data_IF_665111294465
#
_entry.id   IF_665111294465
#
_cell.length_a   1.000
_cell.length_b   1.000
_cell.length_c   1.000
_cell.angle_alpha   90.00
_cell.angle_beta   90.00
_cell.angle_gamma   90.00
#
_symmetry.space_group_name_H-M   'P 1'
#
loop_
_entity.id
_entity.type
_entity.pdbx_description
1 polymer ?
#
# COMPACT_ATOMS: atom_id res chain seq x y z
N UNK A 1 -4.87 7.85 21.49
CA UNK A 1 -3.69 7.70 20.83
C UNK A 1 -4.45 7.29 18.90
N UNK A 2 -4.19 8.17 18.57
CA UNK A 2 -4.66 8.04 17.05
C UNK A 2 -4.06 7.84 15.92
N UNK A 3 -4.08 6.84 15.35
CA UNK A 3 -3.09 6.72 14.04
C UNK A 3 -3.67 6.60 12.62
N UNK A 4 -2.69 7.29 11.90
CA UNK A 4 -3.19 7.66 10.58
C UNK A 4 -1.81 6.17 9.74
N UNK A 5 -2.47 5.92 9.12
CA UNK A 5 -2.21 4.73 8.56
C UNK A 5 -1.93 4.94 6.05
N UNK A 6 -0.52 5.27 6.57
CA UNK A 6 -0.69 5.29 4.46
C UNK A 6 0.79 4.02 3.77
N UNK A 7 0.15 3.77 3.02
CA UNK A 7 0.53 2.66 2.19
C UNK A 7 0.11 2.36 0.89
N UNK A 8 0.16 1.81 0.23
CA UNK A 8 -0.16 0.79 -1.88
C UNK A 8 -1.01 0.21 -1.58
N UNK A 9 -2.28 0.75 -1.35
CA UNK A 9 -3.50 -0.18 -1.47
C UNK A 9 -4.67 0.43 -1.99
N UNK A 10 -5.74 1.30 -1.85
CA UNK A 10 -6.86 1.47 -2.87
C UNK A 10 -6.14 1.83 -4.44
N UNK A 11 -4.90 2.35 -4.22
CA UNK A 11 -4.29 3.03 -5.49
C UNK A 11 -3.23 2.37 -5.95
N UNK A 12 -3.13 0.71 -6.46
CA UNK A 12 -2.46 -0.39 -6.73
C UNK A 12 -2.95 -0.55 -8.27
N UNK A 13 -1.47 -0.95 -8.99
CA UNK A 13 -1.93 -1.22 -10.77
C UNK A 13 -2.22 -2.40 -10.36
N UNK A 14 -3.06 -3.07 -11.54
CA UNK A 14 -3.97 -3.68 -11.64
C UNK A 14 -4.74 -4.61 -10.48
N UNK A 15 -5.44 -3.21 -9.21
CA UNK A 15 -6.12 -3.88 -8.49
C UNK A 15 -5.62 -5.10 -7.76
N UNK A 16 -4.37 -4.89 -7.29
CA UNK A 16 -3.83 -6.32 -6.61
C UNK A 16 -4.77 -6.44 -5.06
N UNK A 17 -5.15 -7.65 -4.71
CA UNK A 17 -5.86 -8.16 -3.43
C UNK A 17 -5.21 -8.53 -2.53
N UNK A 18 -4.15 -8.41 -2.56
CA UNK A 18 -2.83 -8.06 -1.59
C UNK A 18 -2.75 -6.29 -1.39
N UNK A 19 -2.55 -5.77 -1.45
CA UNK A 19 -2.65 -4.46 -1.56
C UNK A 19 -3.96 -4.29 -0.94
N UNK A 20 -5.36 -4.63 -1.10
CA UNK A 20 -6.63 -4.57 -0.32
C UNK A 20 -6.91 -5.22 0.68
N UNK A 21 -6.06 -6.42 0.33
CA UNK A 21 -6.25 -7.12 1.95
C UNK A 21 -4.89 -6.61 3.07
N UNK A 22 -3.92 -5.94 2.94
CA UNK A 22 -3.06 -5.95 4.32
C UNK A 22 -3.58 -4.72 4.93
N UNK A 23 -3.87 -4.09 4.36
CA UNK A 23 -4.80 -2.32 4.86
C UNK A 23 -6.12 -2.70 5.72
N UNK A 24 -6.63 -3.31 5.21
CA UNK A 24 -7.34 -4.26 5.58
C UNK A 24 -7.62 -4.88 6.90
N UNK A 25 -6.69 -6.06 7.11
CA UNK A 25 -6.07 -6.14 8.09
C UNK A 25 -5.36 -5.99 8.96
N UNK A 26 -4.76 -4.45 8.61
CA UNK A 26 -3.90 -3.98 9.57
C UNK A 26 -4.65 -2.97 10.83
N UNK A 27 -5.82 -2.18 10.10
CA UNK A 27 -6.83 -1.33 10.61
C UNK A 27 -8.12 -2.46 11.43
N UNK A 28 -8.04 -3.60 11.07
CA UNK A 28 -9.36 -4.66 11.96
C UNK A 28 -7.91 -4.64 13.01
N UNK A 29 -6.69 -5.13 12.99
CA UNK A 29 -5.74 -5.81 14.03
C UNK A 29 -6.08 -4.57 15.36
N UNK A 30 -5.62 -3.16 14.20
CA UNK A 30 -5.39 -2.11 15.61
C UNK A 30 -7.28 -2.12 16.24
N UNK A 31 -8.21 -2.28 15.21
CA UNK A 31 -9.10 -2.29 15.80
C UNK A 31 -9.53 -2.99 17.41
N UNK A 32 -9.28 -4.39 16.84
CA UNK A 32 -9.17 -5.64 18.27
C UNK A 32 -8.17 -5.15 19.48
N UNK A 33 -7.12 -3.79 19.44
CA UNK A 33 -6.54 -3.42 20.06
C UNK A 33 -6.72 -2.32 20.88
N UNK A 34 -8.07 -1.49 20.35
CA UNK A 34 -8.41 -0.69 20.67
C UNK A 34 -7.99 0.89 20.48
N UNK A 35 -7.47 0.57 19.24
CA UNK A 35 -6.43 2.07 18.96
C UNK A 35 -7.07 2.60 17.67
N UNK A 36 -7.45 3.62 17.87
CA UNK A 36 -8.20 4.85 16.93
C UNK A 36 -7.43 4.49 15.49
N UNK A 37 -8.18 4.29 14.71
CA UNK A 37 -6.98 4.66 13.12
C UNK A 37 -7.97 5.03 11.90
N UNK A 38 -7.09 5.40 11.04
CA UNK A 38 -7.40 5.75 9.51
C UNK A 38 -6.80 5.68 8.78
N UNK A 39 -7.23 5.20 7.15
CA UNK A 39 -6.21 4.90 6.33
C UNK A 39 -6.82 6.12 5.72
N UNK A 40 -5.27 7.06 5.30
CA UNK A 40 -5.12 8.03 4.28
C UNK A 40 -4.93 7.53 3.12
N UNK A 41 -6.04 8.50 2.79
CA UNK A 41 -6.63 8.31 0.71
C UNK A 41 -5.57 8.90 0.21
N UNK A 42 -3.99 8.40 0.55
CA UNK A 42 -2.72 8.79 -0.31
C UNK A 42 -3.25 8.72 -1.90
N UNK A 43 -3.13 9.26 -3.13
CA UNK A 43 -2.84 9.24 -4.59
C UNK A 43 -1.44 9.36 -4.90
N UNK A 44 -0.17 8.11 -4.83
CA UNK A 44 1.10 8.34 -4.92
C UNK A 44 1.23 8.81 -6.28
N UNK A 45 2.58 9.40 -6.53
CA UNK A 45 2.82 10.14 -7.91
C UNK A 45 2.98 8.77 -9.29
N UNK A 46 3.02 7.64 -9.01
CA UNK A 46 3.52 6.64 -9.70
C UNK A 46 1.90 6.38 -10.44
N UNK A 47 0.39 6.77 -9.71
CA UNK A 47 -0.34 6.06 -9.82
C UNK A 47 -1.42 7.43 -10.39
N UNK A 48 -0.80 8.17 -10.55
CA UNK A 48 -1.32 9.56 -11.54
C UNK A 48 -1.95 9.58 -12.46
N UNK A 49 -1.44 8.85 -13.46
CA UNK A 49 -1.31 8.73 -14.80
C UNK A 49 -1.71 7.34 -15.20
N UNK A 50 -2.19 6.22 -14.01
CA UNK A 50 -2.46 5.18 -14.02
C UNK A 50 -3.89 4.83 -14.14
N UNK A 51 -4.45 3.86 -15.62
CA UNK A 51 -5.66 4.35 -15.31
C UNK A 51 -6.32 2.67 -14.74
N UNK A 52 -6.58 2.68 -13.27
CA UNK A 52 -7.17 1.36 -12.73
C UNK A 52 -8.15 0.98 -13.38
N UNK A 53 -9.55 1.77 -13.91
CA UNK A 53 -10.27 1.21 -14.58
C UNK A 53 -10.12 0.27 -15.21
N UNK A 54 -9.71 0.77 -16.24
CA UNK A 54 -8.80 0.11 -18.01
C UNK A 54 -7.60 0.45 -18.03
N UNK A 55 -6.95 -0.54 -17.18
CA UNK A 55 -5.66 -0.46 -17.13
C UNK A 55 -4.66 -0.71 -18.73
N UNK A 56 -5.13 -1.78 -19.77
CA UNK A 56 -4.83 -1.56 -20.62
C UNK A 56 -4.54 -0.14 -21.71
N UNK A 57 -4.85 0.89 -20.75
CA UNK A 57 -5.06 2.01 -21.54
C UNK A 57 -3.76 2.50 -21.39
N UNK A 58 -3.16 2.72 -20.24
CA UNK A 58 -1.87 2.94 -19.47
C UNK A 58 -0.79 2.09 -19.72
N UNK A 59 -0.59 0.87 -20.16
CA UNK A 59 0.28 -0.64 -20.47
C UNK A 59 0.23 -0.55 -22.06
N UNK A 60 0.39 0.70 -23.29
CA UNK A 60 -0.24 0.17 -24.44
C UNK A 60 0.96 -0.48 -25.22
N UNK A 61 -0.31 -1.68 -25.87
CA UNK A 61 0.09 -2.38 -27.14
C UNK A 61 0.52 -0.71 -28.01
N UNK A 62 2.13 -1.38 -28.95
CA UNK A 62 1.71 -0.37 -30.22
C UNK A 62 0.74 -0.20 -30.99
N UNK A 63 -0.03 -1.27 -31.43
CA UNK A 63 -0.95 -2.15 -32.39
C UNK A 63 -2.19 -1.44 -32.01
N UNK A 64 -2.46 -0.49 -33.13
CA UNK A 64 -4.04 0.54 -32.34
C UNK A 64 -5.26 -0.90 -32.90
N UNK A 65 -4.97 -2.08 -33.67
CA UNK A 65 -6.21 -3.14 -34.12
C UNK A 65 -5.84 -4.11 -32.95
N UNK A 66 -4.80 -4.52 -32.08
CA UNK A 66 -4.54 -5.11 -31.39
C UNK A 66 -5.31 -4.61 -29.83
N UNK A 67 -5.39 -3.21 -29.36
CA UNK A 67 -6.00 -2.31 -28.74
C UNK A 67 -7.28 -2.38 -28.54
N UNK A 68 -8.28 -2.47 -29.78
CA UNK A 68 -9.35 -2.78 -30.23
C UNK A 68 -10.16 -3.72 -29.52
N UNK A 69 -9.43 -5.15 -30.31
CA UNK A 69 -9.77 -6.38 -29.09
C UNK A 69 -9.82 -6.38 -28.34
N UNK A 70 -8.81 -6.39 -27.51
CA UNK A 70 -8.16 -6.35 -26.39
C UNK A 70 -8.99 -5.48 -25.45
N UNK A 71 -9.64 -4.36 -25.93
CA UNK A 71 -10.91 -3.18 -25.52
C UNK A 71 -12.07 -4.36 -25.02
N UNK A 72 -12.27 -4.78 -26.52
CA UNK A 72 -13.71 -5.65 -26.21
C UNK A 72 -13.72 -6.38 -25.28
N UNK A 73 -12.97 -7.34 -25.43
CA UNK A 73 -12.83 -8.52 -24.20
C UNK A 73 -12.49 -8.56 -22.92
N UNK A 74 -11.80 -6.85 -22.49
CA UNK A 74 -11.13 -6.94 -21.28
C UNK A 74 -12.19 -6.02 -20.82
N UNK A 75 -13.41 -4.62 -21.26
CA UNK A 75 -13.77 -3.67 -20.96
C UNK A 75 -14.98 -4.27 -20.05
N UNK A 76 -15.65 -5.02 -20.32
CA UNK A 76 -16.87 -5.48 -19.10
C UNK A 76 -16.24 -6.57 -17.75
N UNK A 77 -15.19 -7.67 -18.27
CA UNK A 77 -14.53 -7.89 -16.74
C UNK A 77 -13.52 -7.42 -15.77
N UNK A 78 -12.61 -6.25 -16.59
CA UNK A 78 -12.36 -5.01 -15.40
C UNK A 78 -13.16 -4.01 -14.66
N UNK A 79 -14.59 -3.65 -15.55
CA UNK A 79 -15.23 -2.75 -14.81
C UNK A 79 -15.68 -3.48 -13.68
N UNK A 80 -16.59 -4.47 -14.06
CA UNK A 80 -16.90 -5.32 -12.80
C UNK A 80 -16.03 -5.53 -11.61
N UNK A 81 -14.65 -5.88 -11.99
CA UNK A 81 -13.66 -5.44 -10.99
C UNK A 81 -13.20 -4.50 -10.50
N UNK A 82 -13.19 -3.56 -11.25
CA UNK A 82 -13.03 -2.19 -10.66
C UNK A 82 -14.48 -1.88 -9.70
N UNK A 83 -15.15 -2.09 -10.01
CA UNK A 83 -16.49 -2.09 -9.11
C UNK A 83 -16.40 -2.92 -7.76
N UNK A 84 -15.96 -4.28 -7.99
CA UNK A 84 -15.64 -4.78 -6.69
C UNK A 84 -14.71 -4.65 -6.06
N UNK A 85 -13.88 -3.97 -6.45
CA UNK A 85 -12.81 -3.60 -5.54
C UNK A 85 -13.30 -1.67 -5.15
N UNK A 86 -13.84 -1.26 -5.56
CA UNK A 86 -14.51 0.24 -5.18
C UNK A 86 -15.15 0.02 -3.98
N UNK A 87 -16.30 -0.91 -4.32
CA UNK A 87 -17.23 -1.68 -3.44
C UNK A 87 -16.57 -2.18 -1.84
N UNK A 88 -15.65 -2.75 -1.86
CA UNK A 88 -14.42 -3.39 -1.16
C UNK A 88 -13.63 -1.94 0.12
N UNK A 89 -13.23 -1.22 -1.20
CA UNK A 89 -12.58 -0.23 -0.20
C UNK A 89 -13.56 0.87 0.44
N UNK A 90 -15.05 1.32 -0.31
CA UNK A 90 -15.45 1.87 0.65
C UNK A 90 -16.38 1.63 1.84
N UNK A 91 -16.87 0.12 1.71
CA UNK A 91 -17.59 -0.31 2.80
C UNK A 91 -16.40 -0.96 4.32
N UNK A 92 -15.44 -1.49 3.78
CA UNK A 92 -14.34 -1.85 4.67
C UNK A 92 -13.23 -1.41 5.04
N UNK A 93 -12.89 0.12 4.21
CA UNK A 93 -12.04 1.01 4.91
C UNK A 93 -12.58 1.94 5.79
N UNK A 94 -11.70 2.76 6.86
CA UNK A 94 -11.96 3.93 7.05
C UNK A 94 -11.20 4.34 6.76
N UNK A 95 -11.59 5.64 5.91
CA UNK A 95 -10.63 6.12 5.05
C UNK A 95 -10.50 7.73 5.48
N UNK A 96 -9.76 8.74 5.24
CA UNK A 96 -10.11 10.47 5.77
C UNK A 96 -10.87 10.75 4.29
N UNK A 97 -11.77 11.90 4.67
CA UNK A 97 -13.06 12.27 3.95
C UNK A 97 -12.34 12.61 2.59
N UNK A 98 -11.26 13.23 2.41
CA UNK A 98 -10.14 13.59 1.15
C UNK A 98 -9.07 12.95 1.02
N UNK A 99 -9.02 12.94 -0.72
CA UNK A 99 -7.72 12.07 -1.27
C UNK A 99 -7.06 12.96 -1.47
N UNK A 100 -5.56 12.90 -1.40
CA UNK A 100 -4.76 13.51 -1.03
C UNK A 100 -3.53 12.63 -2.42
N UNK A 101 -2.73 13.96 -2.98
CA UNK A 101 -1.64 13.76 -3.91
C UNK A 101 -0.17 14.44 -2.92
N UNK A 102 0.55 14.44 -3.10
CA UNK A 102 1.67 14.58 -2.37
C UNK A 102 1.75 15.99 -1.85
N UNK A 103 1.03 16.47 -2.46
CA UNK A 103 1.63 18.35 -2.42
C UNK A 103 0.19 18.73 -1.62
N UNK A 104 -0.82 17.83 -1.48
CA UNK A 104 -2.05 18.13 -0.64
C UNK A 104 -1.71 17.30 0.16
N UNK A 105 -0.32 16.49 0.44
CA UNK A 105 -1.01 15.45 1.84
C UNK A 105 0.05 16.71 2.60
N UNK A 106 1.11 17.35 1.82
CA UNK A 106 2.25 17.90 2.59
C UNK A 106 1.92 19.21 3.07
N UNK A 107 0.48 19.42 2.74
CA UNK A 107 -0.34 20.78 3.40
C UNK A 107 -1.29 20.48 4.63
N UNK A 108 -1.39 19.05 4.71
CA UNK A 108 -2.68 18.34 5.54
C UNK A 108 -2.49 18.71 6.87
N UNK A 109 -4.03 19.11 7.61
CA UNK A 109 -3.68 19.40 9.24
C UNK A 109 -4.64 18.04 9.66
N UNK A 110 -3.50 17.49 10.33
CA UNK A 110 -4.05 16.24 10.72
C UNK A 110 -3.60 15.91 12.55
N UNK A 111 -4.17 15.45 12.87
CA UNK A 111 -4.94 15.42 14.29
C UNK A 111 -4.19 13.99 15.07
N UNK A 112 -3.59 12.90 13.93
CA UNK A 112 -3.09 11.88 14.49
C UNK A 112 -1.87 12.07 14.82
N UNK A 113 -1.89 11.49 16.08
CA UNK A 113 -0.58 11.09 16.51
C UNK A 113 0.71 10.34 16.68
N UNK A 114 0.29 9.65 15.76
CA UNK A 114 1.14 8.37 15.17
C UNK A 114 1.08 8.34 13.59
N UNK A 115 1.56 8.41 13.12
CA UNK A 115 1.50 7.98 11.24
C UNK A 115 2.54 6.66 10.85
N UNK A 116 1.69 5.81 10.77
CA UNK A 116 2.31 4.23 9.98
C UNK A 116 2.04 4.29 8.71
N UNK A 117 3.45 4.17 8.04
CA UNK A 117 3.89 3.29 6.71
C UNK A 117 3.42 2.10 6.47
N UNK A 118 2.60 1.22 6.06
CA UNK A 118 2.27 -0.18 6.46
C UNK A 118 2.45 -0.77 5.16
N UNK A 119 3.08 -2.19 4.76
CA UNK A 119 3.43 -2.86 3.96
C UNK A 119 3.33 -3.06 2.58
N UNK A 120 3.00 -3.24 2.05
CA UNK A 120 3.58 -3.71 0.41
C UNK A 120 4.96 -2.95 0.24
N UNK A 121 4.90 -2.83 -1.26
CA UNK A 121 6.42 -1.99 -2.12
C UNK A 121 6.79 -1.16 -1.93
N UNK A 122 6.02 -0.21 -0.88
CA UNK A 122 6.04 1.40 -0.44
C UNK A 122 7.80 1.67 -0.46
N UNK A 123 9.10 1.22 -0.29
CA UNK A 123 10.19 1.49 -0.10
C UNK A 123 10.92 0.82 -1.07
N UNK A 124 10.16 0.33 -2.65
CA UNK A 124 10.92 0.17 -3.71
C UNK A 124 10.80 1.61 -4.34
N UNK A 125 12.04 1.41 -5.13
CA UNK A 125 12.05 2.81 -5.75
C UNK A 125 11.94 2.57 -7.12
N UNK A 126 11.71 0.95 -7.67
CA UNK A 126 11.25 0.34 -8.93
C UNK A 126 9.98 0.27 -8.47
N UNK A 127 9.11 0.03 -8.09
CA UNK A 127 8.22 0.27 -7.92
C UNK A 127 6.67 1.41 -7.90
N UNK A 128 7.87 2.39 -7.54
CA UNK A 128 7.20 3.59 -6.54
C UNK A 128 7.80 4.85 -7.08
N UNK A 129 8.93 4.70 -8.63
CA UNK A 129 9.19 5.19 -9.68
C UNK A 129 10.16 6.49 -9.10
N UNK A 130 11.01 5.92 -7.72
CA UNK A 130 11.43 6.56 -6.92
C UNK A 130 11.21 6.50 -5.78
N UNK A 131 11.99 7.09 -4.50
CA UNK A 131 11.40 7.09 -3.17
C UNK A 131 10.28 7.74 -3.16
N UNK A 132 9.01 7.88 -1.97
CA UNK A 132 8.04 8.31 -2.48
C UNK A 132 8.03 9.18 -1.30
N UNK A 133 8.11 10.40 -0.76
CA UNK A 133 7.81 11.00 0.00
C UNK A 133 7.12 10.90 1.44
N UNK A 134 5.92 11.03 0.71
CA UNK A 134 4.40 10.09 1.88
C UNK A 134 5.04 8.81 2.28
N UNK A 135 5.22 7.72 1.52
CA UNK A 135 5.74 6.30 2.31
C UNK A 135 7.01 6.62 3.21
N UNK A 136 7.86 7.73 2.91
CA UNK A 136 8.89 7.71 3.98
C UNK A 136 8.53 8.77 5.17
N UNK A 137 7.33 8.92 5.06
CA UNK A 137 7.24 10.50 6.21
C UNK A 137 7.54 11.43 5.96
N UNK A 138 8.29 11.73 5.11
CA UNK A 138 9.04 12.79 4.80
C UNK A 138 8.06 13.89 4.00
N UNK A 139 6.89 14.39 5.08
CA UNK A 139 6.53 15.54 4.32
C UNK A 139 6.41 16.81 5.52
N UNK A 140 5.90 17.80 5.41
CA UNK A 140 6.06 19.47 6.41
C UNK A 140 4.65 18.45 7.20
N UNK A 141 3.49 18.10 6.56
CA UNK A 141 2.68 17.57 7.90
C UNK A 141 1.88 15.87 8.89
N UNK A 142 3.81 15.60 8.37
CA UNK A 142 3.95 14.71 9.56
C UNK A 142 5.00 14.93 10.57
N UNK A 143 5.59 16.25 10.43
CA UNK A 143 6.23 16.71 11.09
C UNK A 143 5.93 16.59 12.86
N UNK A 144 6.43 16.70 14.15
CA UNK A 144 6.31 16.57 15.64
C UNK A 144 5.18 15.28 15.53
N UNK A 145 5.10 14.32 14.78
CA UNK A 145 4.08 12.95 15.14
C UNK A 145 5.22 11.84 15.50
N UNK A 146 4.90 10.86 15.92
CA UNK A 146 5.73 9.59 16.00
C UNK A 146 5.10 8.51 14.56
N UNK A 147 6.39 8.25 14.02
CA UNK A 147 6.15 7.60 12.61
C UNK A 147 7.36 6.53 13.22
N UNK A 148 6.25 5.75 12.65
CA UNK A 148 6.80 3.39 12.40
C UNK A 148 6.38 3.34 10.85
N UNK A 149 6.94 2.81 10.82
CA UNK A 149 6.89 1.53 9.97
C UNK A 149 6.21 0.14 10.14
N UNK A 150 5.37 -0.37 9.26
CA UNK A 150 5.18 -1.88 9.58
C UNK A 150 5.25 -2.53 8.97
N UNK A 151 6.07 -3.38 8.32
CA UNK A 151 6.32 -4.46 7.59
C UNK A 151 6.62 -4.33 6.31
N UNK A 152 7.22 -3.04 6.02
CA UNK A 152 7.38 -1.79 4.48
C UNK A 152 8.74 -2.86 4.04
N UNK A 153 7.81 -2.98 2.56
CA UNK A 153 8.73 -3.65 1.82
C UNK A 153 9.39 -3.30 0.68
N UNK A 154 10.53 -3.22 1.00
CA UNK A 154 12.14 -2.99 -0.39
C UNK A 154 12.19 -3.50 -1.58
N UNK A 155 11.56 -4.78 -1.81
CA UNK A 155 10.98 -5.53 -3.13
C UNK A 155 12.54 -6.00 -3.90
N UNK A 156 13.71 -4.98 -3.73
CA UNK A 156 14.95 -5.06 -3.95
C UNK A 156 16.23 -4.33 -3.43
N UNK A 157 17.11 -5.35 -3.18
CA UNK A 157 18.30 -4.37 -1.95
C UNK A 157 19.34 -4.15 -3.29
N UNK A 158 19.12 -4.38 -4.58
CA UNK A 158 20.12 -3.61 -5.03
C UNK A 158 20.19 -2.75 -5.79
N UNK A 159 20.37 -1.37 -4.57
CA UNK A 159 20.26 0.11 -4.60
C UNK A 159 22.04 0.46 -5.39
N UNK A 160 21.64 1.60 -6.10
CA UNK A 160 23.12 2.51 -6.36
C UNK A 160 23.50 3.50 -5.47
N UNK A 161 24.46 3.86 -4.86
CA UNK A 161 25.48 4.39 -3.82
C UNK A 161 24.46 6.10 -4.21
N UNK A 162 23.99 6.49 -4.93
CA UNK A 162 22.41 7.66 -5.19
C UNK A 162 21.66 7.53 -4.35
N UNK A 163 20.94 5.99 -4.51
CA UNK A 163 19.89 5.62 -3.72
C UNK A 163 20.04 5.21 -2.46
N UNK A 164 21.84 4.22 -2.45
CA UNK A 164 21.54 4.07 -0.71
C UNK A 164 21.65 5.51 0.22
N UNK A 165 22.29 6.41 -0.49
CA UNK A 165 22.55 7.84 0.62
C UNK A 165 20.94 8.30 0.39
N UNK A 166 20.16 8.25 -0.07
CA UNK A 166 18.85 8.94 0.12
C UNK A 166 18.07 7.56 0.92
N UNK A 167 18.34 6.75 0.80
CA UNK A 167 17.69 5.99 1.83
C UNK A 167 17.91 5.75 3.16
N UNK A 168 19.25 6.38 2.87
CA UNK A 168 20.16 6.34 4.87
C UNK A 168 19.23 7.92 5.33
N UNK A 169 18.94 8.86 4.36
CA UNK A 169 18.17 10.22 5.11
C UNK A 169 16.33 10.21 5.02
N UNK A 170 16.43 9.04 4.46
CA UNK A 170 14.65 8.89 4.95
C UNK A 170 14.14 7.93 5.69
N UNK A 171 15.40 7.24 6.14
CA UNK A 171 15.08 6.48 7.47
C UNK A 171 15.29 7.08 8.59
N UNK A 172 15.90 8.03 8.80
CA UNK A 172 16.05 9.03 9.57
C UNK A 172 14.56 10.03 10.65
N UNK A 173 14.02 9.65 9.26
CA UNK A 173 11.94 9.97 9.64
C UNK A 173 11.32 9.43 10.78
N UNK A 174 11.33 7.64 10.53
CA UNK A 174 10.76 7.30 11.34
C UNK A 174 11.80 7.28 13.01
N UNK A 175 10.88 6.54 14.04
CA UNK A 175 11.39 6.17 15.03
C UNK A 175 11.03 5.25 15.43
N UNK A 176 10.54 3.79 15.26
CA UNK A 176 10.28 2.64 14.78
C UNK A 176 10.25 2.45 13.31
N UNK A 177 11.47 1.14 12.77
CA UNK A 177 11.14 0.49 11.75
C UNK A 177 11.22 -0.58 11.83
N UNK A 178 10.01 -1.50 11.50
CA UNK A 178 10.30 -2.81 10.85
C UNK A 178 9.65 -2.94 9.26
N UNK A 179 10.05 -4.56 8.46
CA UNK A 179 10.13 -4.69 7.49
C UNK A 179 9.72 -6.51 7.67
N UNK A 180 9.28 -6.67 6.39
CA UNK A 180 8.56 -8.16 5.62
C UNK A 180 9.93 -8.77 5.72
N UNK A 181 10.42 -8.61 4.97
CA UNK A 181 11.23 -9.79 4.63
C UNK A 181 12.55 -9.92 5.10
N UNK A 182 13.05 -10.82 5.91
CA UNK A 182 14.86 -10.91 6.41
C UNK A 182 15.29 -10.60 5.75
N UNK A 183 15.61 -10.44 4.53
CA UNK A 183 16.72 -10.09 3.98
C UNK A 183 16.83 -8.60 3.76
N UNK A 184 15.27 -8.04 3.61
CA UNK A 184 15.29 -6.55 3.57
C UNK A 184 15.07 -6.03 4.86
N UNK A 185 15.32 -6.73 6.25
CA UNK A 185 15.92 -6.40 7.72
C UNK A 185 17.56 -5.69 7.68
N UNK A 186 17.95 -6.82 6.83
CA UNK A 186 19.50 -7.01 7.02
C UNK A 186 19.81 -5.71 5.86
N UNK A 187 19.38 -5.68 5.10
CA UNK A 187 19.74 -4.63 4.25
C UNK A 187 19.41 -3.35 4.98
N UNK A 188 18.25 -2.79 5.27
CA UNK A 188 17.72 -1.63 5.76
C UNK A 188 18.61 -1.23 7.35
N UNK A 189 18.98 -2.46 7.97
CA UNK A 189 20.00 -2.07 8.83
C UNK A 189 21.24 -1.77 8.71
N UNK A 190 21.74 -2.00 7.17
CA UNK A 190 22.99 -1.34 6.97
C UNK A 190 22.72 -0.04 6.79
N UNK A 191 21.50 0.82 7.02
CA UNK A 191 21.53 2.44 6.51
C UNK A 191 21.20 2.96 7.68
N UNK A 192 20.77 2.69 8.79
CA UNK A 192 20.46 2.95 9.98
C UNK A 192 21.04 2.37 11.38
N UNK A 193 21.31 3.53 12.59
CA UNK A 193 21.51 2.91 13.77
C UNK A 193 20.44 2.20 14.72
N UNK A 194 19.15 2.75 14.19
CA UNK A 194 18.00 2.36 14.80
C UNK A 194 17.77 0.75 15.07
N UNK A 195 17.41 -0.29 15.90
CA UNK A 195 16.84 -1.35 15.72
C UNK A 195 15.56 -1.50 14.40
N UNK A 196 15.82 -2.30 13.44
CA UNK A 196 14.88 -3.11 12.52
C UNK A 196 14.38 -4.50 13.00
N UNK A 197 13.58 -4.50 12.69
CA UNK A 197 12.89 -5.46 13.38
C UNK A 197 11.97 -5.89 12.30
N UNK A 198 12.35 -7.74 11.95
CA UNK A 198 11.52 -8.29 11.04
C UNK A 198 9.95 -8.70 11.49
N UNK A 199 8.85 -8.40 11.01
CA UNK A 199 7.50 -8.42 11.23
C UNK A 199 6.48 -9.33 10.43
N UNK A 200 5.69 -9.73 11.18
CA UNK A 200 4.35 -10.23 9.54
C UNK A 200 4.18 -9.45 9.15
N UNK A 201 3.55 -10.19 7.93
CA UNK A 201 2.49 -9.08 6.75
C UNK A 201 1.45 -8.99 7.33
N UNK A 202 1.01 -7.63 7.52
CA UNK A 202 -0.37 -7.52 8.01
C UNK A 202 -1.86 -8.76 7.97
N UNK A 203 -1.59 -9.05 6.42
CA UNK A 203 -2.60 -9.98 6.61
C UNK A 203 -2.60 -11.49 7.67
N UNK A 204 -1.75 -11.51 7.89
CA UNK A 204 -1.37 -12.77 9.40
C UNK A 204 -1.41 -12.32 10.40
N UNK A 205 -2.03 -10.92 10.52
CA UNK A 205 -2.21 -10.62 11.99
C UNK A 205 -3.59 -10.99 12.34
N UNK A 206 -4.57 -11.24 11.30
CA UNK A 206 -6.05 -11.74 11.79
C UNK A 206 -5.83 -13.31 11.49
N UNK A 207 -6.70 -13.46 12.23
CA UNK A 207 -7.45 -15.30 12.07
C UNK A 207 -8.25 -15.63 11.16
N UNK A 208 -8.67 -16.93 10.99
CA UNK A 208 -9.79 -17.23 9.60
C UNK A 208 -10.93 -16.61 9.65
N UNK A 209 -12.10 -16.66 11.14
CA UNK A 209 -12.63 -16.35 11.84
C UNK A 209 -13.00 -14.67 11.12
N UNK A 210 -11.76 -13.86 11.57
CA UNK A 210 -11.85 -12.54 10.59
C UNK A 210 -11.79 -12.40 9.49
N UNK A 211 -11.76 -13.17 8.43
CA UNK A 211 -11.67 -13.32 7.02
C UNK A 211 -13.13 -13.96 6.90
N UNK A 212 -13.73 -14.86 7.27
CA UNK A 212 -14.84 -15.07 7.50
C UNK A 212 -16.14 -14.44 7.39
N UNK A 213 -15.97 -13.15 7.77
CA UNK A 213 -16.96 -11.73 8.06
C UNK A 213 -16.78 -11.03 6.78
N UNK A 214 -16.32 -11.33 5.93
CA UNK A 214 -15.82 -10.47 4.60
C UNK A 214 -15.47 -11.45 3.63
N UNK A 215 -15.44 -12.82 3.78
CA UNK A 215 -15.51 -13.94 2.41
C UNK A 215 -16.89 -14.17 2.30
N UNK A 216 -16.91 -14.60 0.89
CA UNK A 216 -17.84 -14.71 0.18
C UNK A 216 -18.05 -16.12 -0.37
N UNK A 217 -19.01 -17.00 0.08
CA UNK A 217 -18.94 -18.01 -0.35
C UNK A 217 -19.04 -18.43 -2.31
N UNK A 218 -17.95 -19.33 -2.67
CA UNK A 218 -18.34 -19.51 -3.90
C UNK A 218 -19.35 -20.02 -4.65
N UNK A 219 -20.03 -20.20 -5.95
CA UNK A 219 -21.46 -20.73 -6.34
C UNK A 219 -21.22 -21.86 -6.70
N UNK A 220 -20.03 -22.43 -6.83
CA UNK A 220 -19.54 -23.77 -7.47
C UNK A 220 -19.81 -23.99 -6.20
N UNK A 221 -19.43 -26.02 -5.97
CA UNK A 221 -19.81 -26.93 -5.16
C UNK A 221 -18.19 -27.45 -5.07
N UNK A 222 -17.72 -27.45 -6.55
CA UNK A 222 -17.16 -28.60 -6.82
C UNK A 222 -15.76 -27.22 -7.47
N UNK A 223 -14.97 -27.01 -6.84
CA UNK A 223 -13.79 -26.40 -7.91
C UNK A 223 -12.36 -26.54 -8.01
N UNK A 224 -11.55 -26.70 -8.63
CA UNK A 224 -10.06 -26.23 -8.68
C UNK A 224 -9.68 -24.70 -8.60
N UNK A 225 -9.07 -24.22 -7.37
CA UNK A 225 -8.53 -23.43 -7.39
C UNK A 225 -7.20 -22.72 -8.06
N UNK A 226 -6.65 -22.29 -8.48
CA UNK A 226 -5.34 -22.02 -9.86
C UNK A 226 -5.48 -20.81 -9.06
N UNK A 227 -3.60 -20.36 -8.17
CA UNK A 227 -3.49 -19.02 -7.99
C UNK A 227 -1.90 -19.16 -8.76
N UNK A 228 -2.07 -18.27 -9.87
CA UNK A 228 -0.40 -18.24 -10.66
C UNK A 228 -0.15 -16.74 -10.88
#
# INVERSE_FOLDING_TARGET
MKVGIISINKYSKHLNFGAALHSYAFQQYLDKQGIDNVIIDYLPRFMKTYNMKYPFLSEQPKEKIKRFFFWLGYFFPNLTRYKKFMNFFDTKYRMTNCQYDEALLSKALFDFDTIVCESDVIWSPHSTQGFDNGFFCNLPSMRGKNKISYAACIGYTNFSEKRQARFRELLKNFDSISVREIQGTEFTQEYTDKPVVNVLDPTLLLDAEDYAKIAVKPKEKHYLLVYN
#
